data_IF_945586906269
#
_entry.id   IF_945586906269
#
_cell.length_a   1.000
_cell.length_b   1.000
_cell.length_c   1.000
_cell.angle_alpha   90.00
_cell.angle_beta   90.00
_cell.angle_gamma   90.00
#
_symmetry.space_group_name_H-M   'P 1'
#
loop_
_entity.id
_entity.type
_entity.pdbx_description
1 polymer ?
#
# COMPACT_ATOMS: atom_id res chain seq x y z
N UNK A 1 18.29 6.46 -22.07
CA UNK A 1 19.52 6.75 -21.78
C UNK A 1 19.47 7.23 -20.18
N UNK A 2 19.33 8.56 -20.17
CA UNK A 2 19.67 9.19 -18.73
C UNK A 2 18.76 8.61 -17.65
N UNK A 3 17.54 8.20 -17.89
CA UNK A 3 16.37 7.66 -16.79
C UNK A 3 17.16 6.07 -16.66
N UNK A 4 17.61 5.64 -17.46
CA UNK A 4 18.36 4.49 -16.57
C UNK A 4 19.28 4.26 -15.93
N UNK A 5 20.50 5.39 -16.20
CA UNK A 5 21.33 5.86 -15.89
C UNK A 5 21.21 6.10 -14.22
N UNK A 6 20.35 7.27 -14.21
CA UNK A 6 19.86 7.98 -12.78
C UNK A 6 19.30 6.64 -11.98
N UNK A 7 18.34 5.72 -12.25
CA UNK A 7 18.32 4.31 -11.81
C UNK A 7 18.93 4.12 -11.01
N UNK A 8 20.24 3.49 -11.74
CA UNK A 8 21.51 2.64 -11.55
C UNK A 8 22.54 3.31 -10.29
N UNK A 9 22.45 4.65 -10.59
CA UNK A 9 22.84 5.46 -9.86
C UNK A 9 22.15 5.48 -8.40
N UNK A 10 20.68 5.57 -8.05
CA UNK A 10 19.98 5.61 -6.74
C UNK A 10 20.35 4.14 -6.71
N UNK A 11 20.35 2.98 -7.43
CA UNK A 11 20.37 1.41 -6.90
C UNK A 11 22.15 1.23 -6.33
N UNK A 12 22.94 1.70 -6.66
CA UNK A 12 24.20 1.80 -6.35
C UNK A 12 24.18 2.33 -4.76
N UNK A 13 23.67 3.79 -4.56
CA UNK A 13 23.97 4.95 -3.55
C UNK A 13 23.23 4.26 -2.37
N UNK A 14 21.42 3.88 -2.44
CA UNK A 14 20.87 3.58 -1.53
C UNK A 14 20.72 2.09 -1.31
N UNK A 15 20.92 0.89 -2.33
CA UNK A 15 20.43 -0.70 -2.56
C UNK A 15 19.12 -0.50 -2.85
N UNK A 16 17.95 0.28 -3.24
CA UNK A 16 17.08 0.20 -4.04
C UNK A 16 16.44 1.51 -4.97
N UNK A 17 15.80 1.06 -5.79
CA UNK A 17 15.45 2.39 -6.88
C UNK A 17 13.77 2.25 -7.28
N UNK A 18 13.20 2.88 -7.15
CA UNK A 18 12.01 2.76 -8.10
C UNK A 18 11.96 3.17 -9.22
N UNK A 19 11.12 2.27 -9.97
CA UNK A 19 11.39 2.86 -11.81
C UNK A 19 9.91 2.77 -12.36
N UNK A 20 9.26 3.31 -13.14
CA UNK A 20 8.13 3.47 -13.90
C UNK A 20 8.60 2.14 -14.73
N UNK A 21 7.44 1.08 -14.47
CA UNK A 21 8.12 -0.03 -15.75
C UNK A 21 7.71 -0.05 -17.28
N UNK A 22 8.14 0.11 -18.05
CA UNK A 22 7.91 0.58 -19.73
C UNK A 22 7.11 -0.51 -20.16
N UNK A 23 6.04 -0.05 -21.40
CA UNK A 23 5.86 -1.29 -21.92
C UNK A 23 6.88 -2.58 -22.12
N UNK A 24 6.52 -3.78 -21.11
CA UNK A 24 7.09 -5.22 -20.97
C UNK A 24 5.91 -5.78 -21.67
N UNK A 25 6.54 -7.15 -22.57
CA UNK A 25 5.44 -8.09 -23.14
C UNK A 25 5.26 -8.81 -21.75
N UNK A 26 5.89 -9.17 -20.80
CA UNK A 26 5.53 -10.00 -19.67
C UNK A 26 6.65 -9.11 -18.38
N UNK A 27 6.03 -8.96 -17.62
CA UNK A 27 6.74 -8.46 -15.78
C UNK A 27 6.81 -9.47 -15.23
N UNK A 28 6.79 -10.91 -15.75
CA UNK A 28 7.33 -12.18 -15.14
C UNK A 28 9.02 -12.46 -15.73
N UNK A 29 8.88 -11.83 -17.36
CA UNK A 29 10.18 -12.12 -17.95
C UNK A 29 11.09 -10.95 -17.64
N UNK A 30 10.16 -9.63 -17.38
CA UNK A 30 11.32 -8.67 -16.97
C UNK A 30 11.61 -8.72 -15.46
N UNK A 31 11.45 -9.43 -14.82
CA UNK A 31 11.36 -9.71 -13.18
C UNK A 31 12.41 -11.00 -13.32
N UNK A 32 12.73 -11.95 -14.25
CA UNK A 32 13.25 -13.40 -13.86
C UNK A 32 14.76 -12.33 -14.89
N UNK A 33 14.70 -11.52 -15.82
CA UNK A 33 15.74 -11.09 -16.31
C UNK A 33 16.89 -10.42 -15.52
N UNK A 34 16.18 -9.64 -14.32
CA UNK A 34 17.05 -8.38 -13.29
C UNK A 34 17.43 -9.95 -12.21
N UNK A 35 16.19 -10.89 -12.13
CA UNK A 35 16.78 -11.75 -11.14
C UNK A 35 18.05 -12.46 -11.41
N UNK A 36 18.21 -12.53 -13.08
CA UNK A 36 19.47 -13.04 -13.77
C UNK A 36 20.64 -12.17 -13.10
N UNK A 37 20.32 -10.90 -13.35
CA UNK A 37 21.59 -9.74 -13.27
C UNK A 37 21.57 -9.51 -11.65
N UNK A 38 21.22 -10.52 -10.79
CA UNK A 38 21.03 -10.07 -9.59
C UNK A 38 20.47 -8.80 -8.83
N UNK A 39 19.19 -8.87 -9.32
CA UNK A 39 18.62 -7.55 -9.01
C UNK A 39 17.27 -7.92 -8.92
N UNK A 40 16.85 -8.27 -7.74
CA UNK A 40 15.23 -8.29 -6.96
C UNK A 40 14.44 -7.34 -7.49
N UNK A 41 13.51 -7.77 -8.23
CA UNK A 41 11.85 -6.59 -8.53
C UNK A 41 11.05 -7.10 -7.94
N UNK A 42 10.51 -6.42 -7.37
CA UNK A 42 8.87 -6.38 -7.52
C UNK A 42 8.00 -5.96 -7.55
N UNK A 43 7.08 -5.80 -7.32
CA UNK A 43 5.74 -4.42 -7.94
C UNK A 43 5.35 -3.61 -6.79
N UNK A 44 5.84 -2.41 -6.33
CA UNK A 44 6.01 -1.71 -5.25
C UNK A 44 4.45 -1.21 -4.93
N UNK A 45 3.43 -1.26 -4.05
CA UNK A 45 2.67 -1.19 -3.73
C UNK A 45 2.18 -1.93 -2.51
N UNK A 46 0.74 -1.25 -1.93
CA UNK A 46 0.04 -1.72 -0.40
C UNK A 46 0.00 -3.02 -0.87
N UNK A 47 0.36 -4.19 -0.23
CA UNK A 47 -0.49 -5.59 -0.14
C UNK A 47 -1.51 -5.66 0.35
N UNK A 48 -2.77 -6.60 0.17
CA UNK A 48 -4.11 -6.51 0.82
C UNK A 48 -4.22 -7.00 1.95
N UNK A 49 -4.53 -5.58 1.84
CA UNK A 49 -4.83 -6.04 4.14
C UNK A 49 -6.86 -5.72 4.23
N UNK A 50 -7.17 -6.82 5.11
CA UNK A 50 -8.58 -6.94 5.43
C UNK A 50 -9.23 -5.90 6.22
N UNK A 51 -10.03 -5.11 6.05
CA UNK A 51 -10.59 -3.91 6.70
C UNK A 51 -10.71 -4.37 8.49
N UNK A 52 -11.56 -5.64 8.18
CA UNK A 52 -12.39 -6.54 9.39
C UNK A 52 -11.21 -6.49 10.00
N UNK A 53 -10.32 -7.12 9.86
CA UNK A 53 -8.81 -7.34 10.84
C UNK A 53 -8.10 -6.20 11.72
N UNK A 54 -8.13 -5.10 10.87
CA UNK A 54 -7.44 -4.09 11.52
C UNK A 54 -8.63 -3.38 12.21
N UNK A 55 -9.86 -3.04 12.05
CA UNK A 55 -11.17 -2.82 13.25
C UNK A 55 -10.63 -3.93 14.18
N UNK A 56 -10.79 -5.16 14.49
CA UNK A 56 -10.86 -5.81 14.86
C UNK A 56 -10.20 -6.27 15.87
N UNK A 57 -8.90 -6.00 15.74
CA UNK A 57 -7.55 -5.72 16.26
C UNK A 57 -7.34 -4.40 17.40
N UNK A 58 -8.16 -3.49 17.18
CA UNK A 58 -8.25 -1.81 17.49
C UNK A 58 -9.98 -2.39 18.55
N UNK A 59 -10.54 -3.34 18.89
CA UNK A 59 -11.85 -3.75 19.68
C UNK A 59 -12.64 -2.63 19.39
N UNK A 60 -13.15 -2.57 17.94
CA UNK A 60 -14.00 -1.03 17.88
C UNK A 60 -15.31 -1.67 16.56
N UNK A 61 -16.16 -1.06 16.91
CA UNK A 61 -17.64 -1.31 15.88
C UNK A 61 -17.11 -0.62 14.47
N UNK A 62 -17.93 -1.22 13.56
CA UNK A 62 -17.65 -0.42 12.44
C UNK A 62 -18.00 1.09 12.63
N UNK A 63 -19.18 1.56 12.87
CA UNK A 63 -19.53 2.82 13.32
C UNK A 63 -18.23 3.84 13.60
N UNK A 64 -17.47 3.02 15.38
CA UNK A 64 -16.60 3.22 16.19
C UNK A 64 -15.43 3.45 15.47
N UNK A 65 -15.00 2.66 14.53
CA UNK A 65 -13.87 2.74 13.09
C UNK A 65 -13.95 3.75 12.16
N UNK A 66 -15.23 3.65 11.74
CA UNK A 66 -15.35 4.80 10.84
C UNK A 66 -15.03 6.28 11.28
N UNK A 67 -16.09 6.11 12.47
CA UNK A 67 -15.59 8.14 13.47
C UNK A 67 -14.25 8.06 13.57
N UNK A 68 -13.71 7.57 13.92
CA UNK A 68 -12.30 7.97 14.74
C UNK A 68 -10.87 7.70 13.90
N UNK A 69 -11.56 7.28 12.24
CA UNK A 69 -10.11 7.12 11.31
C UNK A 69 -11.13 8.38 10.06
N UNK A 70 -11.91 9.16 10.15
CA UNK A 70 -12.75 9.88 9.37
C UNK A 70 -13.39 9.33 8.13
N UNK A 71 -13.73 8.23 8.15
CA UNK A 71 -14.00 6.79 6.93
C UNK A 71 -15.77 6.75 7.32
N UNK A 72 -16.41 6.44 5.76
CA UNK A 72 -17.67 6.65 5.59
C UNK A 72 -18.31 4.64 6.19
N UNK A 73 -18.64 4.63 7.22
CA UNK A 73 -18.74 3.43 7.90
C UNK A 73 -20.03 2.62 6.75
N UNK A 74 -20.37 2.64 5.69
CA UNK A 74 -20.95 2.19 4.47
C UNK A 74 -19.84 1.45 3.73
N UNK A 75 -18.86 2.54 3.57
CA UNK A 75 -17.65 1.97 3.30
C UNK A 75 -16.85 1.09 3.35
N UNK A 76 -16.56 0.91 5.24
CA UNK A 76 -15.96 0.41 6.08
C UNK A 76 -16.79 -0.90 5.73
N UNK A 77 -18.00 -1.15 5.46
CA UNK A 77 -19.05 -2.29 5.57
C UNK A 77 -18.83 -2.81 4.08
N UNK A 78 -19.06 -2.20 3.07
CA UNK A 78 -18.75 -2.60 1.82
C UNK A 78 -17.53 -3.03 1.53
N UNK A 79 -16.19 -2.52 2.39
CA UNK A 79 -14.87 -3.41 2.07
C UNK A 79 -15.30 -4.56 3.01
N UNK A 80 -15.79 -4.81 4.31
CA UNK A 80 -16.00 -6.03 5.57
C UNK A 80 -16.58 -7.20 4.72
N UNK A 81 -17.67 -6.62 3.59
CA UNK A 81 -18.91 -7.67 3.15
C UNK A 81 -18.17 -8.22 1.73
N UNK A 82 -17.01 -7.82 1.50
CA UNK A 82 -16.11 -7.89 -0.30
C UNK A 82 -17.23 -7.20 -0.89
N UNK A 83 -17.77 -6.55 -1.11
CA UNK A 83 -18.96 -5.68 -1.93
C UNK A 83 -18.08 -4.55 -2.76
N UNK A 84 -17.08 -4.21 -2.34
CA UNK A 84 -16.10 -3.47 -2.77
C UNK A 84 -14.69 -3.79 -2.44
N UNK A 85 -13.90 -2.92 -2.85
CA UNK A 85 -12.30 -3.27 -2.71
C UNK A 85 -11.59 -2.01 -2.22
N UNK A 86 -10.78 -1.95 -1.02
CA UNK A 86 -9.92 -1.14 -1.13
C UNK A 86 -9.40 -0.60 -2.26
N UNK A 87 -8.71 0.58 -2.78
CA UNK A 87 -7.65 0.91 -3.77
C UNK A 87 -6.45 1.20 -2.85
N UNK A 88 -5.56 1.32 -4.11
CA UNK A 88 -4.26 1.56 -3.42
C UNK A 88 -4.06 2.45 -2.27
N UNK A 89 -4.57 3.79 -1.92
CA UNK A 89 -4.91 4.63 -0.93
C UNK A 89 -5.13 4.46 0.16
N UNK A 90 -6.74 3.62 -0.16
CA UNK A 90 -7.03 3.57 1.14
C UNK A 90 -6.57 1.92 2.00
N UNK A 91 -5.94 1.46 1.16
CA UNK A 91 -5.16 0.03 1.70
C UNK A 91 -3.51 0.21 2.24
N UNK A 92 -2.92 2.04 1.83
CA UNK A 92 -2.45 2.28 2.24
C UNK A 92 -2.25 3.20 3.67
N UNK A 93 -3.79 3.56 3.86
CA UNK A 93 -4.19 4.28 5.03
C UNK A 93 -4.78 2.90 6.08
N UNK A 94 -4.82 1.64 5.81
CA UNK A 94 -5.06 0.95 6.69
C UNK A 94 -4.18 -0.21 7.54
N UNK A 95 -3.13 0.07 6.50
CA UNK A 95 -1.92 -1.19 6.72
C UNK A 95 -1.16 0.54 8.13
N UNK A 96 -1.28 2.03 7.64
CA UNK A 96 -1.01 3.11 8.49
C UNK A 96 -1.67 2.62 9.96
N UNK A 97 -2.91 3.11 9.95
CA UNK A 97 -3.79 2.28 11.21
C UNK A 97 -3.46 1.27 12.03
N UNK A 98 -3.28 0.13 10.88
CA UNK A 98 -2.84 -1.17 11.63
C UNK A 98 -1.55 -1.35 12.53
N UNK A 99 -0.92 -0.02 11.67
CA UNK A 99 0.45 -0.27 12.34
C UNK A 99 0.81 1.15 13.61
N UNK A 100 0.26 2.16 13.16
CA UNK A 100 0.54 3.19 14.23
C UNK A 100 -1.45 3.91 14.29
N UNK A 101 -2.24 3.15 14.95
CA UNK A 101 -4.08 3.57 14.93
C UNK A 101 -3.63 5.00 15.63
N UNK A 102 -2.53 5.50 16.65
CA UNK A 102 -2.81 6.48 17.44
C UNK A 102 -2.13 7.76 16.74
N UNK A 103 -1.09 7.32 15.84
CA UNK A 103 -0.74 8.42 14.73
C UNK A 103 -1.53 8.56 13.89
N UNK A 104 -2.73 8.32 13.59
CA UNK A 104 -3.55 8.40 12.23
C UNK A 104 -4.32 9.05 13.20
N UNK A 105 -5.10 8.79 14.47
CA UNK A 105 -6.11 9.01 15.00
C UNK A 105 -5.95 10.94 15.27
N UNK A 106 -4.25 11.13 15.80
CA UNK A 106 -4.34 12.54 15.91
C UNK A 106 -3.93 13.58 14.96
N UNK A 107 -3.32 12.69 13.30
CA UNK A 107 -3.26 13.69 12.35
C UNK A 107 -4.25 13.77 11.81
N UNK A 108 -5.75 13.62 12.08
CA UNK A 108 -6.81 13.70 11.54
C UNK A 108 -7.38 14.90 12.21
N UNK A 109 -7.56 16.28 11.19
CA UNK A 109 -8.33 17.33 11.91
C UNK A 109 -9.95 16.86 11.50
N UNK A 110 -10.38 16.77 12.65
CA UNK A 110 -11.86 16.69 12.37
C UNK A 110 -12.81 18.10 13.28
N UNK A 111 -14.17 18.23 12.26
CA UNK A 111 -14.58 19.90 12.70
C UNK A 111 -15.68 19.04 13.28
#
# INVERSE_FOLDING_TARGET
MKAAQAVMTELFDTGEAFVEVPKVESLGQLKSELENAGIEARKHGPEPISARAVREALHLSQAQFALRFGLEEATVKNWEQGKSKPNATAMTLLWTIHRNPEAVAASIKMD
#
